data_IF_133238629071
#
_entry.id   IF_133238629071
#
_cell.length_a   1.000
_cell.length_b   1.000
_cell.length_c   1.000
_cell.angle_alpha   90.00
_cell.angle_beta   90.00
_cell.angle_gamma   90.00
#
_symmetry.space_group_name_H-M   'P 1'
#
loop_
_entity.id
_entity.type
_entity.pdbx_description
1 polymer ?
#
# COMPACT_ATOMS: atom_id res chain seq x y z
N UNK A 1 -9.15 -24.47 3.15
CA UNK A 1 -8.83 -23.29 2.37
C UNK A 1 -10.27 -22.86 1.15
N UNK A 2 -10.03 -21.61 0.71
CA UNK A 2 -11.06 -21.26 -0.51
C UNK A 2 -11.37 -22.76 -1.10
N UNK A 3 -10.21 -23.20 -2.14
CA UNK A 3 -9.94 -24.39 -3.20
C UNK A 3 -10.97 -24.93 -2.81
N UNK A 4 -10.74 -25.52 -1.05
CA UNK A 4 -10.92 -26.60 -1.05
C UNK A 4 -12.68 -26.49 -0.62
N UNK A 5 -13.59 -25.48 -0.70
CA UNK A 5 -14.87 -25.00 0.01
C UNK A 5 -15.28 -24.97 -1.30
N UNK A 6 -14.96 -24.33 -2.69
CA UNK A 6 -15.44 -24.48 -3.98
C UNK A 6 -15.02 -25.83 -4.62
N UNK A 7 -14.34 -26.77 -4.29
CA UNK A 7 -14.36 -27.95 -4.58
C UNK A 7 -13.75 -27.99 -5.36
N UNK A 8 -12.78 -27.23 -6.02
CA UNK A 8 -11.69 -27.05 -6.97
C UNK A 8 -10.14 -27.30 -6.42
N UNK A 9 -9.32 -27.86 -7.65
CA UNK A 9 -7.88 -27.96 -7.16
C UNK A 9 -7.24 -26.51 -7.57
N UNK A 10 -6.70 -25.86 -6.64
CA UNK A 10 -6.13 -24.59 -7.24
C UNK A 10 -4.36 -24.95 -7.52
N UNK A 11 -4.37 -24.06 -8.61
CA UNK A 11 -3.29 -24.05 -9.05
C UNK A 11 -2.56 -22.03 -8.57
N UNK A 12 -1.25 -22.34 -8.19
CA UNK A 12 -0.64 -20.83 -7.72
C UNK A 12 0.25 -20.59 -8.90
N UNK A 13 -0.22 -19.22 -9.55
CA UNK A 13 0.59 -18.76 -10.60
C UNK A 13 1.62 -17.64 -9.76
N UNK A 14 2.54 -17.71 -10.16
CA UNK A 14 3.61 -16.69 -9.86
C UNK A 14 3.55 -15.38 -10.56
N UNK A 15 3.19 -14.04 -10.73
CA UNK A 15 2.90 -12.68 -11.17
C UNK A 15 2.91 -11.54 -10.51
N UNK A 16 4.02 -10.61 -11.33
CA UNK A 16 4.65 -9.49 -10.72
C UNK A 16 3.47 -8.86 -10.54
N UNK A 17 3.34 -7.71 -9.33
CA UNK A 17 2.06 -7.56 -9.02
C UNK A 17 1.45 -6.07 -10.26
N UNK A 18 1.82 -5.39 -10.88
CA UNK A 18 1.61 -3.99 -11.68
C UNK A 18 1.13 -5.22 -13.12
N UNK A 19 1.27 -6.56 -13.57
CA UNK A 19 1.27 -7.61 -14.52
C UNK A 19 0.13 -8.00 -14.03
N UNK A 20 -0.40 -7.99 -12.59
CA UNK A 20 -2.08 -8.93 -12.71
C UNK A 20 -3.17 -8.82 -13.33
N UNK A 21 -3.85 -7.15 -13.00
CA UNK A 21 -4.91 -7.52 -14.08
C UNK A 21 -4.84 -7.72 -14.88
N UNK A 22 -3.78 -7.44 -16.05
CA UNK A 22 -3.45 -7.29 -17.41
C UNK A 22 -3.63 -8.87 -17.39
N UNK A 23 -3.06 -9.26 -17.23
CA UNK A 23 -2.96 -11.12 -16.81
C UNK A 23 -4.16 -11.88 -16.45
N UNK A 24 -4.89 -11.60 -15.46
CA UNK A 24 -6.40 -11.88 -15.53
C UNK A 24 -6.98 -11.57 -16.66
N UNK A 25 -7.68 -10.19 -17.19
CA UNK A 25 -8.12 -10.12 -18.51
C UNK A 25 -7.74 -11.02 -19.21
N UNK A 26 -6.71 -11.39 -19.68
CA UNK A 26 -5.85 -12.29 -20.65
C UNK A 26 -6.24 -13.46 -20.26
N UNK A 27 -7.00 -13.72 -19.41
CA UNK A 27 -7.28 -15.26 -18.71
C UNK A 27 -6.21 -16.06 -18.55
N UNK A 28 -4.41 -15.72 -18.27
CA UNK A 28 -3.21 -16.56 -17.57
C UNK A 28 -4.04 -17.09 -16.45
N UNK A 29 -4.84 -17.04 -15.75
CA UNK A 29 -5.60 -17.07 -14.42
C UNK A 29 -7.21 -16.57 -14.21
N UNK A 30 -7.44 -17.50 -13.09
CA UNK A 30 -9.13 -17.19 -13.02
C UNK A 30 -9.49 -16.52 -11.79
N UNK A 31 -8.39 -16.40 -10.95
CA UNK A 31 -8.64 -15.16 -9.93
C UNK A 31 -7.62 -13.99 -9.33
N UNK A 32 -7.33 -13.62 -8.70
CA UNK A 32 -6.58 -12.98 -7.82
C UNK A 32 -6.30 -13.03 -6.72
N UNK A 33 -5.74 -13.00 -6.03
CA UNK A 33 -6.06 -13.67 -4.09
C UNK A 33 -4.78 -12.85 -3.20
N UNK A 34 -4.40 -12.09 -3.58
CA UNK A 34 -3.12 -11.47 -2.90
C UNK A 34 -3.34 -9.69 -2.50
N UNK A 35 -3.96 -9.47 -1.53
CA UNK A 35 -4.12 -8.36 -1.03
C UNK A 35 -4.81 -7.47 -1.71
N UNK A 36 -5.47 -7.82 -2.85
CA UNK A 36 -6.07 -6.78 -3.62
C UNK A 36 -6.63 -5.88 -3.59
N UNK A 37 -6.64 -4.56 -3.23
CA UNK A 37 -7.59 -3.47 -2.48
C UNK A 37 -9.15 -3.30 -3.44
N UNK A 38 -9.65 -3.51 -3.17
CA UNK A 38 -11.28 -2.80 -4.03
C UNK A 38 -11.17 -1.54 -3.85
N UNK A 39 -10.72 -1.09 -5.14
CA UNK A 39 -11.01 0.45 -5.71
C UNK A 39 -12.29 0.50 -6.64
N UNK A 40 -12.79 1.72 -6.78
CA UNK A 40 -13.36 2.26 -8.01
C UNK A 40 -13.19 1.92 -9.43
N UNK A 41 -11.67 2.14 -9.40
CA UNK A 41 -11.05 2.25 -10.81
C UNK A 41 -10.19 0.56 -11.26
N UNK A 42 -10.06 0.30 -10.40
CA UNK A 42 -9.71 -1.25 -10.50
C UNK A 42 -11.30 -1.88 -11.13
N UNK A 43 -12.46 -2.08 -10.17
CA UNK A 43 -14.02 -2.25 -10.47
C UNK A 43 -13.83 -1.51 -11.99
N UNK A 44 -13.64 -0.91 -12.61
CA UNK A 44 -13.85 -0.69 -14.25
C UNK A 44 -13.13 -1.71 -15.13
N UNK A 45 -12.25 -2.48 -14.60
CA UNK A 45 -11.15 -3.18 -15.27
C UNK A 45 -11.78 -4.75 -14.92
N UNK A 46 -12.16 -5.49 -13.40
CA UNK A 46 -12.55 -6.46 -13.72
C UNK A 46 -13.41 -6.65 -12.40
N UNK A 47 -13.96 -7.77 -11.66
CA UNK A 47 -15.12 -7.63 -10.64
C UNK A 47 -14.14 -8.02 -9.28
N UNK A 48 -14.63 -8.00 -8.28
CA UNK A 48 -14.32 -8.32 -6.89
C UNK A 48 -15.63 -9.50 -6.09
N UNK A 49 -14.89 -9.88 -5.71
CA UNK A 49 -15.83 -10.61 -4.54
C UNK A 49 -16.03 -9.51 -3.30
N UNK A 50 -16.91 -10.01 -2.48
CA UNK A 50 -17.07 -9.26 -1.23
C UNK A 50 -15.46 -9.19 -0.59
N UNK A 51 -14.83 -8.06 -0.02
CA UNK A 51 -14.17 -8.10 1.28
C UNK A 51 -13.71 -9.14 2.26
N UNK A 52 -12.69 -9.52 2.09
CA UNK A 52 -12.49 -10.47 2.91
C UNK A 52 -11.67 -9.73 4.14
N UNK A 53 -10.58 -9.29 4.21
CA UNK A 53 -9.71 -8.73 5.30
C UNK A 53 -10.12 -6.75 4.96
N UNK A 54 -9.79 -5.86 6.07
CA UNK A 54 -9.49 -4.76 5.71
C UNK A 54 -8.29 -4.80 5.78
N UNK A 55 -7.84 -3.67 5.35
CA UNK A 55 -5.91 -3.25 5.08
C UNK A 55 -5.76 -1.52 5.12
N UNK A 56 -4.90 -1.56 5.90
CA UNK A 56 -4.49 0.23 6.17
C UNK A 56 -3.58 -0.04 5.58
N UNK A 57 -3.18 1.34 4.84
CA UNK A 57 -1.54 1.68 4.49
C UNK A 57 -1.21 2.57 5.50
N UNK A 58 0.35 2.49 5.29
CA UNK A 58 1.29 3.91 6.48
C UNK A 58 2.37 3.58 6.05
N UNK A 59 2.77 5.01 6.12
CA UNK A 59 4.17 5.41 5.79
C UNK A 59 5.01 4.73 7.02
N UNK A 60 6.17 4.39 6.29
CA UNK A 60 7.40 3.62 7.28
C UNK A 60 8.48 4.50 6.98
N UNK A 61 9.60 4.26 8.05
CA UNK A 61 11.31 4.89 8.10
C UNK A 61 11.62 4.30 9.16
N UNK A 62 13.39 4.58 8.79
CA UNK A 62 13.87 4.02 9.82
C UNK A 62 13.81 4.67 11.00
N UNK A 63 14.14 3.63 12.14
CA UNK A 63 14.59 4.01 13.76
C UNK A 63 15.67 5.00 13.85
N UNK A 64 15.12 6.21 14.39
CA UNK A 64 16.22 7.54 14.67
C UNK A 64 16.24 8.46 13.10
N UNK A 65 14.93 8.37 12.45
CA UNK A 65 14.46 9.00 11.41
C UNK A 65 13.78 10.17 12.41
N UNK A 66 13.98 11.40 11.86
CA UNK A 66 13.51 13.26 12.02
C UNK A 66 12.09 12.76 11.74
N UNK A 67 11.24 11.95 11.21
CA UNK A 67 9.84 11.67 11.26
C UNK A 67 9.37 10.45 12.42
N UNK A 68 9.69 10.43 13.00
CA UNK A 68 9.24 9.84 14.39
C UNK A 68 8.65 10.16 15.09
N UNK A 69 8.72 11.52 15.36
CA UNK A 69 8.04 12.40 16.09
C UNK A 69 6.74 12.70 15.65
N UNK A 70 6.48 12.77 13.98
CA UNK A 70 5.49 13.33 13.11
C UNK A 70 4.16 13.52 14.05
N UNK A 71 3.27 14.24 14.61
CA UNK A 71 2.23 14.46 15.30
C UNK A 71 1.19 14.34 14.44
N UNK A 72 0.65 13.32 14.37
CA UNK A 72 -1.00 13.37 13.32
C UNK A 72 -1.72 12.30 14.31
N UNK A 73 -3.44 12.49 14.02
CA UNK A 73 -4.05 11.13 14.67
C UNK A 73 -3.69 9.70 14.03
N UNK A 74 -4.21 9.25 14.74
CA UNK A 74 -3.45 7.35 14.52
C UNK A 74 -4.13 6.99 13.32
N UNK A 75 -5.36 7.20 12.64
CA UNK A 75 -5.68 6.83 11.54
C UNK A 75 -6.22 8.05 10.66
N UNK A 76 -6.60 8.01 9.25
CA UNK A 76 -7.16 9.26 8.57
C UNK A 76 -7.80 8.08 7.60
N UNK A 77 -9.43 8.65 7.06
CA UNK A 77 -10.85 8.50 6.16
C UNK A 77 -10.60 9.02 5.17
N UNK A 78 -9.52 8.81 4.27
CA UNK A 78 -10.07 9.75 2.83
C UNK A 78 -11.06 9.89 1.50
N UNK A 79 -12.32 9.02 2.29
CA UNK A 79 -13.18 8.64 1.32
C UNK A 79 -13.84 10.00 1.79
N UNK A 80 -14.03 10.56 2.80
CA UNK A 80 -14.78 12.05 3.03
C UNK A 80 -13.90 12.62 4.05
N UNK A 81 -12.79 12.83 3.59
CA UNK A 81 -11.98 14.29 4.76
C UNK A 81 -12.60 14.52 5.46
N UNK A 82 -12.37 14.27 7.08
CA UNK A 82 -12.79 15.86 7.55
C UNK A 82 -11.69 16.54 8.41
N UNK A 83 -11.50 17.48 9.23
CA UNK A 83 -10.76 18.58 9.37
C UNK A 83 -9.46 18.08 9.72
N UNK A 84 -9.75 16.86 10.74
CA UNK A 84 -8.33 16.34 11.02
C UNK A 84 -7.35 15.44 10.33
N UNK A 85 -8.25 14.73 9.09
CA UNK A 85 -7.85 14.28 8.22
C UNK A 85 -6.86 15.09 7.31
N UNK A 86 -7.77 16.64 6.82
CA UNK A 86 -6.74 17.58 5.80
C UNK A 86 -5.68 17.84 6.39
N UNK A 87 -5.98 18.49 7.85
CA UNK A 87 -4.33 18.99 9.05
C UNK A 87 -3.54 17.79 8.78
N UNK A 88 -3.71 16.60 8.81
CA UNK A 88 -2.98 15.17 9.39
C UNK A 88 -1.92 15.23 7.29
N UNK A 89 -2.87 15.58 6.43
CA UNK A 89 -2.55 15.31 5.06
C UNK A 89 -0.93 16.49 4.89
N UNK A 90 -1.73 18.20 5.51
CA UNK A 90 -0.63 19.36 5.33
C UNK A 90 0.40 18.90 6.05
N UNK A 91 -0.01 17.89 7.38
CA UNK A 91 1.43 17.70 7.93
C UNK A 91 2.28 16.84 7.27
N UNK A 92 1.96 16.10 7.22
CA UNK A 92 2.59 14.66 5.67
C UNK A 92 3.28 15.77 4.91
N UNK A 93 2.23 16.36 4.08
CA UNK A 93 2.80 17.29 2.97
C UNK A 93 4.15 18.26 3.09
N UNK A 94 4.59 18.48 4.64
CA UNK A 94 5.71 19.32 4.97
C UNK A 94 7.14 18.57 5.39
N UNK A 95 6.02 17.54 6.17
CA UNK A 95 7.00 16.42 6.71
C UNK A 95 8.14 15.63 5.25
N UNK A 96 7.11 15.54 4.79
CA UNK A 96 7.94 15.01 3.18
C UNK A 96 9.00 15.58 1.96
N UNK A 97 8.18 16.97 2.05
CA UNK A 97 8.96 17.87 1.46
C UNK A 97 10.73 17.58 1.12
N UNK A 98 11.06 17.09 -0.19
CA UNK A 98 12.16 17.05 -0.55
C UNK A 98 12.55 15.73 0.17
N UNK A 99 12.15 15.17 0.69
CA UNK A 99 12.36 13.32 0.88
C UNK A 99 12.04 12.76 -0.41
N UNK A 100 12.92 11.39 -0.29
CA UNK A 100 13.01 10.49 -0.92
C UNK A 100 11.83 9.56 -0.82
N UNK A 101 10.37 9.09 -1.03
CA UNK A 101 9.58 8.27 -0.59
C UNK A 101 9.67 7.50 -2.02
N UNK A 102 9.61 5.82 -1.00
CA UNK A 102 9.42 5.00 -1.94
C UNK A 102 8.09 4.32 -2.11
N UNK A 103 7.91 3.05 -2.95
CA UNK A 103 6.51 2.26 -2.91
C UNK A 103 6.59 1.41 -4.04
N UNK A 104 6.05 0.38 -3.96
CA UNK A 104 5.76 -0.48 -5.32
C UNK A 104 4.56 -0.21 -6.50
N UNK A 105 6.04 -0.42 -7.65
CA UNK A 105 4.65 -0.19 -8.72
C UNK A 105 3.50 -0.31 -8.88
N UNK A 106 2.54 0.29 -10.09
CA UNK A 106 1.01 -0.23 -10.18
C UNK A 106 -0.17 -0.43 -9.03
N UNK A 107 0.85 0.08 -7.67
CA UNK A 107 -0.31 0.12 -6.47
C UNK A 107 -1.44 0.85 -6.36
N UNK A 108 -1.73 1.45 -5.42
CA UNK A 108 -2.94 2.54 -4.65
C UNK A 108 -1.69 2.97 -4.10
N UNK A 109 -0.81 2.63 -3.71
CA UNK A 109 0.19 3.68 -2.89
C UNK A 109 0.85 4.62 -3.84
N UNK A 110 1.14 3.88 -4.88
CA UNK A 110 2.02 5.08 -5.88
C UNK A 110 1.20 5.85 -6.13
N UNK A 111 -0.42 5.67 -6.84
CA UNK A 111 -1.46 6.41 -7.47
C UNK A 111 -1.69 7.65 -6.32
N UNK A 112 -1.78 7.18 -4.98
CA UNK A 112 -1.63 8.31 -4.22
C UNK A 112 -0.74 9.77 -4.10
N UNK A 113 0.79 9.24 -3.84
CA UNK A 113 1.66 9.64 -4.21
C UNK A 113 2.10 10.51 -5.07
N UNK A 114 1.34 10.51 -6.13
CA UNK A 114 0.89 11.03 -7.38
C UNK A 114 0.17 11.65 -7.92
N UNK A 115 -1.02 11.72 -7.00
CA UNK A 115 -2.51 12.49 -6.91
C UNK A 115 -2.39 13.90 -6.37
N UNK A 116 -0.90 14.46 -5.87
CA UNK A 116 -0.60 15.83 -5.27
C UNK A 116 -1.57 15.87 -3.90
N UNK A 117 -1.99 15.03 -3.25
CA UNK A 117 -2.49 15.02 -2.07
C UNK A 117 -1.93 15.22 -0.73
N UNK A 118 -0.86 14.83 -0.64
CA UNK A 118 0.80 14.98 -0.10
C UNK A 118 2.04 15.48 -0.59
N UNK A 119 1.55 16.87 -1.27
CA UNK A 119 2.28 17.86 -1.93
C UNK A 119 3.14 16.40 -3.36
N UNK A 120 4.43 17.65 -4.09
CA UNK A 120 5.19 17.25 -4.59
C UNK A 120 6.51 16.08 -3.80
N UNK A 121 6.58 14.88 -3.96
CA UNK A 121 7.97 14.30 -3.34
C UNK A 121 8.48 13.75 -4.46
N UNK A 122 9.80 13.53 -3.80
CA UNK A 122 10.96 12.51 -4.79
C UNK A 122 10.66 10.97 -4.65
N UNK A 123 9.44 10.21 -5.72
CA UNK A 123 9.13 9.61 -5.44
C UNK A 123 9.92 8.40 -6.57
N UNK A 124 10.29 7.07 -5.70
CA UNK A 124 11.00 5.92 -6.19
C UNK A 124 9.72 4.93 -6.20
N UNK A 125 9.97 4.08 -7.48
CA UNK A 125 9.24 3.17 -7.49
C UNK A 125 9.67 1.61 -7.64
N UNK A 126 9.49 0.47 -7.16
CA UNK A 126 10.43 -0.38 -7.73
C UNK A 126 8.99 -1.95 -7.62
N UNK A 127 9.69 -3.10 -8.05
CA UNK A 127 8.79 -3.99 -8.83
C UNK A 127 8.20 -4.84 -7.56
N UNK A 128 8.90 -4.76 -6.33
CA UNK A 128 8.43 -6.20 -5.48
C UNK A 128 8.83 -4.34 -4.33
N UNK A 129 7.91 -5.25 -3.16
CA UNK A 129 7.95 -4.72 -2.02
C UNK A 129 9.41 -4.76 -1.08
N UNK A 130 9.63 -5.96 -1.57
CA UNK A 130 11.28 -6.72 -0.83
C UNK A 130 12.18 -5.88 -1.59
N UNK A 131 12.06 -5.01 -2.59
CA UNK A 131 13.25 -3.66 -2.88
C UNK A 131 12.79 -2.49 -2.32
N UNK A 132 11.36 -2.35 -1.94
CA UNK A 132 11.04 -1.09 -1.08
C UNK A 132 11.66 -1.05 0.20
N UNK A 133 11.66 -2.59 0.61
CA UNK A 133 12.03 -2.67 2.23
C UNK A 133 13.15 -2.43 2.12
N UNK A 134 14.01 -3.06 1.71
CA UNK A 134 15.50 -3.27 1.23
C UNK A 134 15.97 -1.87 1.18
N UNK A 135 15.40 -0.71 0.59
CA UNK A 135 16.27 0.66 0.25
C UNK A 135 15.62 1.15 0.97
N UNK A 136 14.37 1.50 1.90
CA UNK A 136 14.56 1.73 3.23
C UNK A 136 15.51 1.71 4.19
N UNK A 137 15.72 -0.02 4.66
CA UNK A 137 16.56 -0.30 5.47
C UNK A 137 18.42 0.03 5.02
N UNK A 138 18.63 0.49 3.61
CA UNK A 138 19.73 0.74 3.72
C UNK A 138 20.13 2.65 3.75
N UNK A 139 18.61 2.70 3.75
CA UNK A 139 19.02 4.41 3.96
C UNK A 139 18.32 5.17 2.00
N UNK A 140 18.62 4.34 1.38
CA UNK A 140 18.39 5.05 -0.12
C UNK A 140 16.80 5.48 -0.54
N UNK A 141 15.91 5.35 0.51
CA UNK A 141 14.72 5.84 0.68
C UNK A 141 14.57 6.56 2.04
N UNK A 142 14.49 7.59 2.29
CA UNK A 142 13.96 8.27 3.49
C UNK A 142 12.45 8.51 4.05
N UNK A 143 11.64 7.42 3.43
CA UNK A 143 10.35 7.42 3.74
C UNK A 143 9.76 6.13 2.54
N UNK A 144 9.16 4.99 3.21
CA UNK A 144 8.13 4.42 2.26
C UNK A 144 6.65 4.34 2.45
N UNK A 145 6.01 4.11 1.47
CA UNK A 145 4.59 4.03 1.90
C UNK A 145 4.07 2.30 1.23
N UNK A 146 3.63 2.06 2.31
CA UNK A 146 2.85 0.91 1.60
C UNK A 146 1.41 -0.15 3.04
N UNK A 147 0.75 -0.71 2.24
CA UNK A 147 -0.04 -1.75 3.58
C UNK A 147 1.40 -1.73 5.03
N UNK A 148 0.33 -0.98 5.85
CA UNK A 148 1.06 -1.16 7.00
C UNK A 148 1.85 -2.72 7.33
N UNK A 149 1.02 -3.73 7.65
CA UNK A 149 1.62 -5.32 7.75
C UNK A 149 2.31 -5.62 7.04
N UNK A 150 2.79 -4.65 5.82
CA UNK A 150 3.95 -5.58 4.89
C UNK A 150 5.36 -4.73 5.54
N UNK A 151 5.50 -3.85 6.40
CA UNK A 151 6.49 -3.50 6.98
C UNK A 151 6.57 -3.95 8.45
N UNK A 152 5.45 -4.19 9.35
CA UNK A 152 5.35 -5.25 10.57
C UNK A 152 6.16 -6.67 10.12
N UNK A 153 5.78 -7.29 9.20
CA UNK A 153 6.22 -8.32 8.42
C UNK A 153 7.96 -8.29 8.54
N UNK A 154 8.05 -7.42 7.37
CA UNK A 154 9.67 -7.08 7.20
C UNK A 154 10.18 -7.02 8.57
N UNK A 155 9.70 -5.46 9.51
CA UNK A 155 11.01 -5.91 10.75
C UNK A 155 10.79 -6.87 11.84
N UNK A 156 9.67 -7.64 11.45
CA UNK A 156 10.03 -9.38 12.45
C UNK A 156 10.80 -9.93 11.52
N UNK A 157 10.84 -10.20 10.20
CA UNK A 157 11.82 -11.18 9.78
C UNK A 157 13.06 -10.86 10.06
N UNK A 158 13.50 -9.89 9.70
CA UNK A 158 14.87 -8.67 9.48
C UNK A 158 15.17 -8.68 10.25
N UNK A 159 14.84 -8.06 11.72
CA UNK A 159 15.46 -7.48 12.59
C UNK A 159 15.36 -6.48 12.23
N UNK A 160 14.95 -5.73 11.17
CA UNK A 160 15.57 -4.64 10.74
C UNK A 160 14.36 -3.24 11.59
N UNK A 161 15.00 -2.35 12.44
CA UNK A 161 14.29 -1.22 13.03
C UNK A 161 13.23 -0.49 12.16
N UNK A 162 12.46 -0.69 11.74
CA UNK A 162 11.53 -0.03 11.01
C UNK A 162 10.61 0.27 11.87
N UNK A 163 10.10 1.70 11.66
CA UNK A 163 8.98 2.18 12.51
C UNK A 163 8.00 2.73 11.54
N UNK A 164 6.69 2.64 12.03
CA UNK A 164 5.48 2.96 10.91
C UNK A 164 5.03 4.50 11.95
N UNK A 165 5.23 5.50 10.83
CA UNK A 165 4.91 7.03 10.92
C UNK A 165 3.59 7.97 10.83
N UNK A 166 3.13 8.67 11.20
CA UNK A 166 2.05 9.20 10.92
C UNK A 166 0.73 8.57 11.11
N UNK A 167 -0.51 9.32 10.00
CA UNK A 167 -1.41 8.06 10.51
C UNK A 167 -1.33 6.93 9.56
N UNK A 168 -2.21 5.88 10.09
CA UNK A 168 -2.94 4.88 9.15
C UNK A 168 -4.05 5.68 8.03
N UNK A 169 -3.75 5.10 6.88
CA UNK A 169 -4.77 5.55 5.52
C UNK A 169 -5.59 4.22 5.26
N UNK A 170 -6.87 4.82 5.57
CA UNK A 170 -8.03 4.07 4.58
C UNK A 170 -9.13 5.05 3.95
N UNK A 171 -9.70 3.88 2.87
CA UNK A 171 -11.19 4.56 2.12
C UNK A 171 -9.94 5.50 1.06
N UNK A 172 -11.30 5.81 0.53
CA UNK A 172 -10.59 7.00 -1.00
C UNK A 172 -9.65 5.83 -2.03
N UNK A 173 -8.76 6.59 -1.98
CA UNK A 173 -7.78 6.21 -2.54
C UNK A 173 -7.25 4.70 -2.52
N UNK A 174 -7.26 4.64 -1.34
CA UNK A 174 -7.07 3.30 -0.27
C UNK A 174 -8.21 1.87 -0.65
N UNK A 175 -9.37 2.25 -1.27
CA UNK A 175 -9.76 1.52 -1.50
C UNK A 175 -10.80 0.87 0.14
N UNK A 176 -11.97 -0.18 -0.16
CA UNK A 176 -12.67 -0.61 0.59
C UNK A 176 -12.36 -1.86 1.08
N UNK A 177 -11.29 -2.03 2.00
CA UNK A 177 -10.95 -3.22 2.03
C UNK A 177 -10.18 -4.32 0.90
N UNK A 178 -9.84 -5.40 1.01
CA UNK A 178 -9.50 -6.05 -0.04
C UNK A 178 -10.23 -7.59 -0.64
N UNK A 179 -10.26 -7.83 -1.73
CA UNK A 179 -11.19 -8.66 -2.12
C UNK A 179 -10.11 -9.57 -3.40
N UNK A 180 -10.96 -10.75 -3.61
CA UNK A 180 -10.36 -11.79 -4.64
C UNK A 180 -10.89 -10.86 -5.74
N UNK A 181 -10.15 -10.83 -6.99
CA UNK A 181 -10.36 -10.28 -8.67
C UNK A 181 -10.64 -11.54 -9.49
N UNK A 182 -11.40 -11.39 -10.44
CA UNK A 182 -12.50 -12.36 -11.07
C UNK A 182 -12.51 -11.45 -12.28
#
# INVERSE_FOLDING_TARGET
TLCRYIGKQCVIVEQDWDGMIPALIMRKFDAIMAGMSITDERKKAISFSQGYADEVASLAVMKGSDLEGMQTPAGIGLSSPNSDAKKALKTITAALAGKTVCTQSGTIHQNFLESGDVGKVNLRTYKTQDEVNLDLASGRCDVALAAAVAFSDYAEKSGKPVVLVGPTFSGGAFGNGVGVGI
#
